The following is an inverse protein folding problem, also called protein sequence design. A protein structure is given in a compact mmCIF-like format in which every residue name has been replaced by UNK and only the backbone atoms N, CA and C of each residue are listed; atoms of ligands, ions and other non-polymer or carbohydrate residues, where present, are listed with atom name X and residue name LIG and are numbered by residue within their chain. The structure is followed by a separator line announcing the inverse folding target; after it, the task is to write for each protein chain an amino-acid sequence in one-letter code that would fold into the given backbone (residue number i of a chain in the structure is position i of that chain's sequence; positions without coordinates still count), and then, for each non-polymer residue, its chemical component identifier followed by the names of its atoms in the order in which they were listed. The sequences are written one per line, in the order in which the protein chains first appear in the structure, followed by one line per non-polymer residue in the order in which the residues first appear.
data_IF_766801076433
#
_entry.id   IF_766801076433
#
_cell.length_a   1.000
_cell.length_b   1.000
_cell.length_c   1.000
_cell.angle_alpha   90.00
_cell.angle_beta   90.00
_cell.angle_gamma   90.00
#
_symmetry.space_group_name_H-M   'P 1'
#
loop_
_entity.id
_entity.type
_entity.pdbx_description
1 polymer ?
#
# COMPACT_ATOMS: atom_id res chain seq x y z
N UNK A 1 30.29 2.70 24.21
CA UNK A 1 28.76 2.48 24.59
C UNK A 1 28.26 1.56 23.67
N UNK A 2 27.86 0.05 23.88
CA UNK A 2 27.19 -0.09 23.25
C UNK A 2 25.77 0.23 23.04
N UNK A 3 25.77 -0.04 21.42
CA UNK A 3 23.90 0.46 20.94
C UNK A 3 23.50 -0.79 20.91
N UNK A 4 22.46 -0.64 21.88
CA UNK A 4 21.58 -2.27 22.31
C UNK A 4 21.06 -2.61 20.81
N UNK A 5 21.17 -3.86 20.08
CA UNK A 5 20.37 -4.26 18.86
C UNK A 5 19.08 -5.15 19.71
N UNK A 6 18.28 -4.56 19.51
CA UNK A 6 16.95 -5.35 19.73
C UNK A 6 16.76 -6.20 18.74
N UNK A 7 17.04 -7.21 18.91
CA UNK A 7 16.18 -8.63 18.28
C UNK A 7 14.64 -8.38 17.49
N UNK A 8 15.00 -8.43 16.06
CA UNK A 8 14.00 -8.69 15.08
C UNK A 8 13.32 -9.90 16.02
N UNK A 9 12.08 -10.32 16.68
CA UNK A 9 11.64 -11.15 16.75
C UNK A 9 11.03 -12.01 15.94
N UNK A 10 11.54 -13.06 15.37
CA UNK A 10 11.19 -14.50 14.54
C UNK A 10 9.95 -13.96 14.38
N UNK A 11 9.36 -13.75 13.48
CA UNK A 11 7.58 -14.04 13.61
C UNK A 11 7.72 -15.20 12.31
N UNK A 12 6.84 -16.38 13.28
CA UNK A 12 6.29 -17.71 13.49
C UNK A 12 5.34 -17.65 11.67
N UNK A 13 6.11 -18.74 10.64
CA UNK A 13 5.09 -19.10 9.89
C UNK A 13 3.99 -19.47 10.14
N UNK A 14 3.06 -18.37 10.28
CA UNK A 14 1.28 -19.01 10.80
C UNK A 14 0.22 -17.45 10.15
N UNK A 15 -0.07 -18.21 9.25
CA UNK A 15 -1.73 -17.45 8.95
C UNK A 15 -1.82 -16.08 8.71
N UNK A 16 -1.00 -14.91 9.09
CA UNK A 16 -1.39 -13.39 8.35
C UNK A 16 -0.10 -12.98 8.06
N UNK A 17 0.36 -13.02 6.70
CA UNK A 17 1.44 -12.83 5.77
C UNK A 17 1.45 -10.79 5.97
N UNK A 18 0.49 -10.18 6.65
CA UNK A 18 0.63 -8.63 6.91
C UNK A 18 1.48 -8.44 8.01
N UNK A 19 2.60 -7.97 7.41
CA UNK A 19 3.71 -6.84 8.81
C UNK A 19 2.82 -5.62 9.46
N UNK A 20 2.25 -6.22 10.45
CA UNK A 20 2.02 -4.92 11.49
C UNK A 20 2.46 -3.55 12.01
N UNK A 21 2.79 -2.98 12.07
CA UNK A 21 3.54 -1.36 12.09
C UNK A 21 2.80 -0.57 13.11
N UNK A 22 2.93 0.40 14.48
CA UNK A 22 2.33 1.60 14.73
C UNK A 22 2.80 2.33 13.98
N UNK A 23 1.89 2.85 13.60
CA UNK A 23 1.53 4.59 13.02
C UNK A 23 1.78 6.12 13.71
N UNK A 24 3.23 6.31 13.65
CA UNK A 24 3.78 7.37 14.47
C UNK A 24 2.88 8.78 14.45
N UNK A 25 2.73 9.64 15.37
CA UNK A 25 2.24 11.21 14.81
C UNK A 25 3.43 12.05 14.27
N UNK A 26 3.95 11.52 13.99
CA UNK A 26 5.43 12.19 12.99
C UNK A 26 5.41 11.93 11.68
N UNK A 27 4.66 10.41 11.05
CA UNK A 27 4.18 10.40 10.35
C UNK A 27 3.22 10.71 9.46
N UNK A 28 1.64 11.20 10.65
CA UNK A 28 1.00 11.53 10.14
C UNK A 28 1.08 13.26 10.33
N UNK A 29 1.85 13.74 10.93
CA UNK A 29 2.30 15.23 10.32
C UNK A 29 2.68 15.43 8.98
N UNK A 30 3.53 14.74 8.94
CA UNK A 30 4.58 14.51 7.46
C UNK A 30 3.86 14.13 6.25
N UNK A 31 2.59 13.32 7.02
CA UNK A 31 1.18 12.88 5.44
C UNK A 31 0.77 14.18 5.04
N UNK A 32 0.13 14.87 6.41
CA UNK A 32 -0.50 16.08 6.41
C UNK A 32 0.23 16.80 5.54
N UNK A 33 0.88 17.09 6.26
CA UNK A 33 1.59 18.62 5.22
C UNK A 33 1.79 18.44 3.75
N UNK A 34 2.19 17.06 3.33
CA UNK A 34 2.31 16.53 1.94
C UNK A 34 0.83 16.70 1.18
N UNK A 35 0.25 16.05 1.86
CA UNK A 35 -1.39 16.25 1.50
C UNK A 35 -1.62 17.74 0.79
N UNK A 36 -1.39 18.57 1.91
CA UNK A 36 -1.70 20.19 1.10
C UNK A 36 -0.79 20.43 0.34
N UNK A 37 0.30 20.62 0.51
CA UNK A 37 1.52 20.85 -0.72
C UNK A 37 1.02 20.39 -2.20
N UNK A 38 0.41 18.82 -2.19
CA UNK A 38 0.01 18.39 -3.50
C UNK A 38 -1.11 18.76 -4.10
N UNK A 39 -1.93 19.09 -3.43
CA UNK A 39 -3.16 19.96 -3.41
C UNK A 39 -4.23 18.42 -4.27
N UNK A 40 -4.86 18.92 -5.11
CA UNK A 40 -5.87 17.54 -6.02
C UNK A 40 -5.22 17.37 -7.36
N UNK A 41 -4.63 16.37 -7.35
CA UNK A 41 -4.07 15.75 -8.13
C UNK A 41 -5.29 15.36 -9.42
N UNK A 42 -4.77 15.59 -10.92
CA UNK A 42 -5.79 15.44 -12.05
C UNK A 42 -6.33 14.29 -12.66
N UNK A 43 -5.46 13.07 -11.60
CA UNK A 43 -5.85 11.41 -11.69
C UNK A 43 -6.76 11.02 -10.19
N UNK A 44 -7.05 12.00 -9.82
CA UNK A 44 -7.34 11.51 -8.49
C UNK A 44 -9.54 11.29 -8.49
N UNK A 45 -9.38 10.02 -8.13
CA UNK A 45 -10.53 9.20 -8.07
C UNK A 45 -11.54 9.91 -7.05
N UNK A 46 -10.92 10.38 -6.06
CA UNK A 46 -11.64 10.76 -4.37
C UNK A 46 -11.73 12.53 -4.85
N UNK A 47 -11.11 12.78 -5.68
CA UNK A 47 -11.11 14.70 -5.51
C UNK A 47 -10.25 15.27 -4.68
N UNK A 48 -9.26 14.36 -3.89
CA UNK A 48 -8.41 14.88 -3.03
C UNK A 48 -8.65 13.73 -1.73
N UNK A 49 -10.15 13.90 -1.66
CA UNK A 49 -10.73 13.32 -0.34
C UNK A 49 -10.23 12.16 0.80
N UNK A 50 -8.82 11.47 -0.15
CA UNK A 50 -8.18 10.31 0.43
C UNK A 50 -6.95 10.82 0.14
N UNK A 51 -6.33 11.81 -0.07
CA UNK A 51 -4.47 12.18 -0.36
C UNK A 51 -4.09 12.11 0.89
N UNK A 52 -4.81 12.40 2.05
CA UNK A 52 -3.77 12.46 3.29
C UNK A 52 -3.53 10.84 3.75
N UNK A 53 -4.00 10.24 3.45
CA UNK A 53 -4.07 8.33 4.18
C UNK A 53 -3.08 7.61 2.94
N UNK A 54 -2.88 8.34 1.67
CA UNK A 54 -2.33 7.64 0.45
C UNK A 54 -0.79 8.55 1.13
N UNK A 55 -0.92 9.51 1.36
CA UNK A 55 0.36 10.11 2.00
C UNK A 55 1.19 9.17 3.15
N UNK A 56 0.13 9.46 4.21
CA UNK A 56 0.32 8.40 5.26
C UNK A 56 1.05 6.50 4.94
N UNK A 57 0.32 6.46 3.95
CA UNK A 57 0.65 5.18 3.64
C UNK A 57 2.42 4.69 2.84
N UNK A 58 2.78 6.15 2.30
CA UNK A 58 4.09 6.17 1.62
C UNK A 58 5.00 6.65 3.02
N UNK A 59 4.76 7.62 3.95
CA UNK A 59 5.94 7.56 5.03
C UNK A 59 5.99 6.55 5.78
N UNK A 60 4.84 5.53 5.77
CA UNK A 60 5.04 4.31 6.34
C UNK A 60 6.11 3.44 6.26
N UNK A 61 6.10 3.52 4.41
CA UNK A 61 6.65 2.50 3.28
C UNK A 61 7.95 2.92 3.29
N UNK A 62 8.51 4.65 3.10
CA UNK A 62 9.96 5.39 3.42
C UNK A 62 10.37 5.11 4.14
N UNK A 63 9.99 5.18 5.59
CA UNK A 63 10.47 4.88 7.01
C UNK A 63 10.98 3.29 6.67
N UNK A 64 10.31 2.77 6.18
CA UNK A 64 10.23 0.90 6.72
C UNK A 64 11.44 0.86 5.76
N UNK A 65 11.56 1.09 4.67
CA UNK A 65 12.04 1.14 3.30
C UNK A 65 13.61 1.65 3.09
N UNK A 66 13.67 2.83 3.52
CA UNK A 66 14.50 4.01 3.79
C UNK A 66 14.58 4.44 2.07
N UNK A 67 13.25 4.55 1.77
CA UNK A 67 13.35 4.99 0.71
C UNK A 67 13.07 6.40 0.14
N UNK A 68 13.49 6.74 -0.95
CA UNK A 68 13.48 8.57 -1.37
C UNK A 68 11.92 8.86 -2.08
N UNK A 69 11.70 10.26 -2.01
CA UNK A 69 10.74 10.65 -2.53
C UNK A 69 10.49 10.58 -4.26
N UNK A 70 9.69 10.12 -5.19
CA UNK A 70 9.63 10.02 -6.78
C UNK A 70 10.02 11.43 -7.32
N UNK A 71 10.65 11.10 -8.17
CA UNK A 71 11.10 12.51 -9.00
C UNK A 71 9.63 12.34 -10.30
N UNK A 72 9.56 11.96 -10.35
CA UNK A 72 7.97 11.50 -11.04
C UNK A 72 6.94 10.61 -10.43
N UNK A 73 6.06 11.64 -9.81
CA UNK A 73 4.80 11.62 -8.97
C UNK A 73 3.45 10.82 -9.80
N UNK A 74 3.43 11.05 -10.93
CA UNK A 74 2.43 9.98 -11.80
C UNK A 74 3.09 9.09 -11.80
N UNK A 75 4.02 8.66 -11.94
CA UNK A 75 4.63 7.20 -12.57
C UNK A 75 4.66 6.28 -11.32
N UNK A 76 5.11 6.87 -10.24
CA UNK A 76 5.34 5.94 -8.99
C UNK A 76 5.11 6.95 -7.98
N UNK A 77 5.66 6.60 -6.60
CA UNK A 77 5.64 7.41 -5.41
C UNK A 77 6.78 7.35 -4.71
N UNK A 78 7.11 6.07 -4.67
CA UNK A 78 8.71 6.32 -3.74
C UNK A 78 10.12 5.08 -4.29
N UNK A 79 10.99 5.27 -4.44
CA UNK A 79 12.23 4.94 -4.86
C UNK A 79 13.08 4.32 -3.79
N UNK A 80 13.34 3.20 -3.86
CA UNK A 80 14.57 2.04 -3.19
C UNK A 80 15.81 2.57 -3.53
N UNK A 81 16.92 2.25 -1.78
CA UNK A 81 18.10 2.54 -1.83
C UNK A 81 18.46 1.78 -3.17
N UNK A 82 18.14 0.64 -3.77
CA UNK A 82 18.44 -0.64 -4.90
C UNK A 82 17.80 0.35 -6.11
N UNK A 83 17.03 1.60 -6.36
CA UNK A 83 16.63 2.49 -7.66
C UNK A 83 15.12 1.43 -7.76
N UNK A 84 14.80 0.58 -6.95
CA UNK A 84 13.01 -0.06 -7.69
C UNK A 84 11.59 1.09 -7.06
N UNK A 85 11.35 1.51 -8.15
CA UNK A 85 10.37 2.38 -8.62
C UNK A 85 8.92 1.56 -7.46
N UNK A 86 8.51 1.95 -6.49
CA UNK A 86 7.24 1.42 -5.83
C UNK A 86 5.89 2.68 -6.06
N UNK A 87 4.99 2.32 -6.62
CA UNK A 87 3.64 2.55 -6.42
C UNK A 87 2.57 1.98 -4.93
N UNK A 88 2.20 2.76 -3.59
CA UNK A 88 1.65 2.45 -3.08
C UNK A 88 0.57 2.66 -2.75
N UNK A 89 -0.45 1.71 -2.56
CA UNK A 89 -1.63 1.48 -2.70
C UNK A 89 -1.94 1.07 -1.39
N UNK A 90 -2.60 2.70 -0.11
CA UNK A 90 -3.24 2.17 0.74
C UNK A 90 -4.51 2.49 0.87
N UNK A 91 -5.24 1.51 1.41
CA UNK A 91 -6.66 1.72 2.47
C UNK A 91 -6.69 1.86 3.63
N UNK A 92 -7.56 2.83 3.93
CA UNK A 92 -8.26 3.09 5.09
C UNK A 92 -9.27 2.29 5.59
N UNK A 93 -9.12 1.56 6.67
CA UNK A 93 -10.30 0.68 7.30
C UNK A 93 -10.96 0.81 8.71
N UNK A 94 -11.87 0.42 8.90
CA UNK A 94 -12.11 0.30 10.73
C UNK A 94 -11.40 -0.67 11.51
N UNK A 95 -10.73 -1.43 11.07
CA UNK A 95 -9.67 -2.47 12.01
C UNK A 95 -9.35 -2.28 12.79
N UNK A 96 -9.09 -3.07 13.60
CA UNK A 96 -8.47 -3.15 14.93
C UNK A 96 -7.26 -4.20 14.78
N UNK A 97 -7.38 -5.31 14.04
CA UNK A 97 -6.65 -6.60 13.67
C UNK A 97 -6.33 -6.73 12.32
N UNK A 98 -5.41 -7.77 12.15
CA UNK A 98 -5.11 -7.91 11.02
C UNK A 98 -5.86 -8.67 9.90
N UNK A 99 -5.47 -7.42 8.60
CA UNK A 99 -7.01 -7.95 7.28
C UNK A 99 -6.26 -9.39 7.01
N UNK A 100 -7.61 -10.10 6.93
CA UNK A 100 -7.55 -11.47 6.37
C UNK A 100 -7.04 -12.38 5.22
N UNK A 101 -6.48 -13.29 4.90
CA UNK A 101 -5.35 -13.30 3.81
C UNK A 101 -6.44 -13.41 2.10
N UNK A 102 -7.79 -13.61 2.13
CA UNK A 102 -8.71 -13.04 1.25
C UNK A 102 -9.09 -11.88 1.11
N UNK A 103 -9.13 -10.74 1.74
CA UNK A 103 -9.08 -9.19 1.69
C UNK A 103 -8.07 -9.13 0.22
N UNK A 104 -8.87 -8.56 -0.25
CA UNK A 104 -8.25 -7.58 -2.02
C UNK A 104 -8.04 -6.57 -1.73
N UNK A 105 -6.70 -6.46 -2.77
CA UNK A 105 -5.86 -5.61 -3.26
C UNK A 105 -5.90 -5.36 -4.15
N UNK A 106 -6.24 -3.80 -4.62
CA UNK A 106 -6.54 -3.11 -6.07
C UNK A 106 -6.06 -2.02 -6.60
N UNK A 107 -5.66 -2.35 -7.50
CA UNK A 107 -5.24 -1.43 -8.65
C UNK A 107 -6.22 -1.01 -9.99
N UNK A 108 -6.33 0.47 -9.84
CA UNK A 108 -7.38 0.95 -10.95
C UNK A 108 -6.95 0.77 -11.90
N UNK A 109 -7.62 0.60 -12.79
CA UNK A 109 -7.38 0.32 -14.57
C UNK A 109 -6.91 1.29 -15.06
N UNK A 110 -6.38 2.85 -14.62
CA UNK A 110 -5.62 3.71 -14.97
C UNK A 110 -4.32 3.51 -14.76
N UNK A 111 -3.93 2.76 -13.90
CA UNK A 111 -2.66 2.50 -12.77
C UNK A 111 -1.64 1.84 -14.31
N UNK A 112 -2.03 0.52 -15.02
CA UNK A 112 -1.29 0.00 -15.83
C UNK A 112 -0.68 0.76 -16.51
N UNK A 113 -0.65 2.21 -16.73
CA UNK A 113 0.39 3.08 -17.72
C UNK A 113 1.81 3.54 -16.65
N UNK A 114 1.40 3.67 -15.36
CA UNK A 114 2.77 4.04 -14.40
C UNK A 114 4.01 3.07 -15.07
N UNK A 115 4.99 4.26 -14.42
CA UNK A 115 6.12 3.51 -15.04
C UNK A 115 7.28 2.95 -13.32
N UNK A 116 6.05 2.00 -12.47
CA UNK A 116 6.32 1.55 -11.40
C UNK A 116 6.94 0.31 -11.38
N UNK A 117 7.87 -0.51 -10.64
CA UNK A 117 8.63 -1.48 -10.74
C UNK A 117 7.39 -2.54 -10.17
N UNK A 118 6.83 -2.13 -8.92
CA UNK A 118 6.02 -2.38 -8.25
C UNK A 118 4.87 -2.07 -7.61
N UNK A 119 4.08 -3.06 -6.70
CA UNK A 119 2.84 -2.18 -6.02
C UNK A 119 2.86 -2.64 -4.58
N UNK A 120 2.91 -2.13 -3.76
CA UNK A 120 2.65 -2.04 -1.99
C UNK A 120 1.53 -1.71 -2.00
N UNK A 121 0.95 -2.57 -1.11
CA UNK A 121 -0.27 -2.43 -0.69
C UNK A 121 -0.52 -2.38 0.91
N UNK A 122 -1.32 -1.51 1.58
CA UNK A 122 -1.08 -1.27 2.65
C UNK A 122 -2.39 -1.32 3.10
N UNK A 123 -3.19 -1.11 4.55
CA UNK A 123 -4.24 -1.03 5.08
C UNK A 123 -4.06 -0.50 6.27
N UNK A 124 -4.25 0.85 6.48
CA UNK A 124 -4.51 2.27 7.85
C UNK A 124 -5.58 1.84 8.59
N UNK A 125 -5.72 1.64 9.85
CA UNK A 125 -6.61 2.03 11.01
C UNK A 125 -6.92 3.46 10.91
N UNK A 126 -8.75 3.77 10.77
CA UNK A 126 -8.44 4.96 11.60
C UNK A 126 -9.37 4.79 12.79
N UNK A 127 -9.35 3.43 13.41
CA UNK A 127 -9.38 3.57 14.96
C UNK A 127 -8.47 3.37 16.20
N UNK A 128 -7.28 2.69 15.43
CA UNK A 128 -6.23 2.43 16.77
C UNK A 128 -4.62 2.76 15.64
N UNK A 129 -3.72 3.56 16.18
CA UNK A 129 -2.49 3.17 15.67
C UNK A 129 -1.64 2.51 15.00
N UNK A 130 -1.82 1.82 13.85
CA UNK A 130 -1.57 0.53 13.55
C UNK A 130 -2.04 0.53 12.04
N UNK A 131 -0.79 0.09 10.98
CA UNK A 131 -1.10 0.22 9.60
C UNK A 131 -0.55 -1.58 9.43
N UNK A 132 -0.80 -2.06 8.43
CA UNK A 132 -1.07 -3.61 8.10
C UNK A 132 -0.21 -3.34 6.80
N UNK A 133 1.21 -4.12 6.61
CA UNK A 133 1.53 -3.88 5.07
C UNK A 133 1.01 -5.18 4.89
N UNK A 134 0.71 -5.25 3.28
CA UNK A 134 -0.21 -6.65 3.08
C UNK A 134 0.58 -7.36 2.38
N UNK A 135 1.62 -6.39 1.54
CA UNK A 135 2.88 -7.38 0.89
C UNK A 135 2.77 -6.32 -0.24
N UNK A 136 3.75 -6.92 -1.34
CA UNK A 136 3.84 -6.31 -2.94
C UNK A 136 3.93 -7.35 -3.76
N UNK A 137 3.92 -7.25 -5.03
CA UNK A 137 4.05 -8.06 -5.81
C UNK A 137 4.48 -7.10 -7.06
N UNK A 138 5.74 -7.32 -7.93
CA UNK A 138 5.91 -7.09 -9.13
C UNK A 138 4.59 -6.55 -9.52
N UNK A 139 4.86 -5.07 -10.84
CA UNK A 139 3.81 -4.82 -11.68
C UNK A 139 3.50 -6.35 -12.78
N UNK A 140 4.68 -6.37 -13.69
CA UNK A 140 4.60 -7.12 -14.36
C UNK A 140 3.74 -8.75 -13.83
N UNK A 141 4.08 -9.22 -12.51
CA UNK A 141 3.36 -10.23 -11.99
C UNK A 141 1.90 -9.99 -11.79
N UNK A 142 1.62 -8.82 -10.94
CA UNK A 142 0.65 -8.01 -10.84
C UNK A 142 -0.54 -8.46 -11.98
N UNK A 143 0.14 -7.53 -12.77
CA UNK A 143 -0.81 -7.77 -14.30
C UNK A 143 -1.53 -9.23 -14.61
N UNK A 144 -0.68 -9.67 -14.65
CA UNK A 144 -0.57 -11.46 -15.28
C UNK A 144 -1.40 -12.00 -14.16
N UNK A 145 -1.25 -11.65 -13.14
CA UNK A 145 -1.96 -12.50 -12.19
C UNK A 145 -3.29 -12.41 -11.76
N UNK A 146 -3.75 -10.82 -11.44
CA UNK A 146 -4.73 -10.11 -11.02
C UNK A 146 -5.92 -10.23 -11.59
N UNK A 147 -7.04 -10.55 -11.04
CA UNK A 147 -8.30 -10.43 -11.68
C UNK A 147 -8.69 -9.42 -11.95
N UNK A 148 -9.33 -8.70 -13.06
CA UNK A 148 -9.67 -7.92 -13.78
C UNK A 148 -11.17 -7.89 -13.32
N UNK A 149 -11.83 -6.80 -12.92
CA UNK A 149 -13.62 -6.37 -12.66
C UNK A 149 -13.66 -5.09 -13.60
N UNK A 150 -14.98 -5.16 -14.24
CA UNK A 150 -15.53 -4.03 -14.83
C UNK A 150 -16.27 -3.18 -14.07
N UNK A 151 -16.42 -2.14 -13.85
CA UNK A 151 -17.58 -0.90 -12.88
C UNK A 151 -18.46 -1.48 -13.38
N UNK A 152 -19.13 -1.87 -11.88
CA UNK A 152 -20.28 -2.52 -12.27
C UNK A 152 -20.82 -4.19 -11.87
N UNK A 153 -20.01 -4.98 -12.05
CA UNK A 153 -19.21 -5.96 -12.03
C UNK A 153 -19.53 -6.67 -10.30
N UNK A 154 -19.88 -7.36 -10.08
CA UNK A 154 -20.41 -7.90 -8.57
C UNK A 154 -19.26 -9.19 -7.94
N UNK A 155 -18.09 -9.04 -6.99
CA UNK A 155 -17.22 -9.99 -6.76
C UNK A 155 -17.95 -11.07 -6.00
N UNK A 156 -18.26 -11.94 -6.95
CA UNK A 156 -18.75 -13.25 -6.35
C UNK A 156 -18.03 -13.71 -4.88
N UNK A 157 -16.96 -13.33 -4.45
CA UNK A 157 -16.50 -14.08 -3.31
C UNK A 157 -16.43 -12.94 -2.05
N UNK A 158 -17.21 -12.15 -2.21
CA UNK A 158 -17.72 -10.98 -1.49
C UNK A 158 -19.13 -10.85 -1.33
N UNK A 159 -19.46 -10.57 -2.17
CA UNK A 159 -20.89 -9.72 -2.79
C UNK A 159 -20.49 -8.25 -3.24
N UNK A 160 -19.06 -7.77 -3.05
CA UNK A 160 -18.73 -6.04 -3.43
C UNK A 160 -19.25 -6.28 -4.81
N UNK A 161 -19.98 -4.72 -4.93
CA UNK A 161 -20.36 -4.00 -6.00
C UNK A 161 -19.00 -2.87 -6.88
N UNK A 162 -18.39 -3.79 -7.53
CA UNK A 162 -17.21 -2.85 -8.20
C UNK A 162 -17.52 -1.15 -8.51
N UNK A 163 -17.14 -0.44 -7.98
CA UNK A 163 -17.61 1.27 -8.12
C UNK A 163 -16.27 1.45 -9.48
N UNK A 164 -15.36 1.31 -9.78
CA UNK A 164 -14.20 1.72 -10.84
C UNK A 164 -13.46 0.44 -11.17
N UNK A 165 -13.25 0.31 -12.06
CA UNK A 165 -12.57 -1.18 -13.05
C UNK A 165 -11.20 -1.08 -12.53
N UNK A 166 -11.24 -2.44 -11.99
CA UNK A 166 -9.58 -2.53 -11.47
C UNK A 166 -9.06 -3.84 -11.77
N UNK A 167 -8.15 -4.17 -11.08
CA UNK A 167 -7.58 -5.41 -10.97
C UNK A 167 -7.01 -5.96 -9.67
N UNK A 168 -7.84 -6.94 -9.04
CA UNK A 168 -7.48 -7.35 -7.51
C UNK A 168 -7.08 -8.77 -7.56
N UNK A 169 -6.28 -8.81 -6.49
CA UNK A 169 -5.69 -9.89 -5.92
C UNK A 169 -5.93 -10.10 -4.53
N UNK A 170 -5.74 -11.39 -3.95
CA UNK A 170 -5.61 -11.82 -2.71
C UNK A 170 -4.43 -11.59 -1.99
N UNK A 171 -4.54 -10.77 -0.75
CA UNK A 171 -3.45 -10.72 0.44
C UNK A 171 -2.41 -11.73 0.61
N UNK A 172 -2.77 -12.74 0.51
CA UNK A 172 -2.52 -14.18 0.33
C UNK A 172 -1.38 -14.26 -0.99
N UNK A 173 -1.94 -13.73 -1.79
CA UNK A 173 -1.41 -13.80 -3.26
C UNK A 173 0.15 -13.22 -3.25
N UNK A 174 0.46 -11.88 -2.50
CA UNK A 174 1.21 -11.11 -2.01
C UNK A 174 2.60 -11.81 -1.59
N UNK A 175 3.44 -11.12 -2.32
CA UNK A 175 4.75 -11.30 -1.30
C UNK A 175 5.38 -10.50 -0.54
N UNK A 176 6.01 -11.01 0.77
CA UNK A 176 6.51 -10.52 1.96
C UNK A 176 7.20 -9.24 1.54
N UNK A 177 7.00 -8.01 2.34
CA UNK A 177 7.78 -7.11 2.41
C UNK A 177 8.92 -7.01 2.51
N UNK A 178 9.45 -7.64 2.72
CA UNK A 178 10.88 -8.36 3.43
C UNK A 178 12.01 -8.66 2.34
N UNK A 179 10.86 -9.27 0.91
CA UNK A 179 11.51 -9.66 -0.15
C UNK A 179 12.29 -8.46 -0.91
N UNK A 180 11.08 -6.94 -0.44
CA UNK A 180 11.84 -5.47 -1.24
C UNK A 180 13.66 -5.51 -0.92
N UNK A 181 14.51 -5.74 -1.92
CA UNK A 181 15.88 -5.32 -1.66
C UNK A 181 16.07 -3.93 -2.58
#
# INVERSE_FOLDING_TARGET
MAVSNKKMKHFTQGRNRALEVKVTTDQYNRAEKRAEELGVLRNSITNGKSNGWGMLGEEIIRDLLKCTDSDDIYNYDLKTPSGMRLEIKTKKTSMVTAPKPYFKCSVCNHNPRQRCDAYVFLRVSTKVNKAWICGFKSKQDFMKEARFFKKGDTDASNGYKVHASCYNMNISELDHINKIR
#
